data_IF_987999488492
#
_entry.id   IF_987999488492
#
_cell.length_a   1.000
_cell.length_b   1.000
_cell.length_c   1.000
_cell.angle_alpha   90.00
_cell.angle_beta   90.00
_cell.angle_gamma   90.00
#
_symmetry.space_group_name_H-M   'P 1'
#
loop_
_entity.id
_entity.type
_entity.pdbx_description
1 polymer ?
#
# COMPACT_ATOMS: atom_id res chain seq x y z
N UNK A 1 0.62 17.21 13.68
CA UNK A 1 -0.33 17.24 14.00
C UNK A 1 -1.97 16.23 13.69
N UNK A 2 -2.48 16.13 14.09
CA UNK A 2 -4.00 15.58 13.38
C UNK A 2 -5.00 16.23 13.70
N UNK A 3 -5.83 16.27 12.43
CA UNK A 3 -6.60 17.68 12.24
C UNK A 3 -6.56 19.19 12.46
N UNK A 4 -5.19 19.45 12.33
CA UNK A 4 -4.69 20.59 12.32
C UNK A 4 -4.79 20.51 13.65
N UNK A 5 -4.97 19.80 15.02
CA UNK A 5 -4.39 20.09 16.38
C UNK A 5 -3.31 19.25 16.54
N UNK A 6 -2.59 20.51 17.44
CA UNK A 6 -0.98 19.61 17.98
C UNK A 6 -1.53 18.16 18.68
N UNK A 7 -0.85 17.00 18.34
CA UNK A 7 -0.77 15.84 19.29
C UNK A 7 0.72 15.60 19.85
N UNK A 8 0.39 14.97 21.23
CA UNK A 8 2.26 14.57 21.47
C UNK A 8 2.96 13.64 20.40
N UNK A 9 4.24 13.41 20.86
CA UNK A 9 4.74 12.74 20.26
C UNK A 9 4.64 11.04 21.02
N UNK A 10 4.83 9.55 20.07
CA UNK A 10 4.46 8.55 20.66
C UNK A 10 5.29 8.45 22.18
N UNK A 11 6.52 8.65 21.84
CA UNK A 11 7.39 8.79 23.78
C UNK A 11 6.61 9.24 24.80
N UNK A 12 5.70 10.25 24.05
CA UNK A 12 5.26 11.37 25.06
C UNK A 12 4.02 11.18 25.64
N UNK A 13 3.34 10.41 24.86
CA UNK A 13 1.55 9.68 25.43
C UNK A 13 1.74 8.85 26.50
N UNK A 14 0.65 8.96 27.42
CA UNK A 14 0.63 8.45 28.38
C UNK A 14 0.65 6.64 27.97
N UNK A 15 1.52 6.09 29.33
CA UNK A 15 1.90 4.58 29.26
C UNK A 15 2.61 4.22 28.18
N UNK A 16 3.26 5.23 27.25
CA UNK A 16 4.69 4.54 26.21
C UNK A 16 5.87 4.93 27.34
N UNK A 17 6.50 3.53 26.89
CA UNK A 17 8.30 3.75 27.58
C UNK A 17 8.93 4.59 26.80
N UNK A 18 9.23 5.79 27.35
CA UNK A 18 9.77 7.17 27.01
C UNK A 18 11.42 6.52 26.34
N UNK A 19 11.85 5.18 26.87
CA UNK A 19 12.84 4.65 26.26
C UNK A 19 13.02 3.86 24.62
N UNK A 20 11.53 3.53 24.57
CA UNK A 20 11.42 2.89 23.02
C UNK A 20 11.73 3.03 22.03
N UNK A 21 12.43 2.36 21.46
CA UNK A 21 13.01 2.19 19.93
C UNK A 21 11.58 1.50 19.01
N UNK A 22 10.54 0.99 19.27
CA UNK A 22 9.88 0.16 18.80
C UNK A 22 9.29 1.42 17.60
N UNK A 23 9.36 0.87 16.24
CA UNK A 23 9.05 1.06 15.19
C UNK A 23 7.88 1.41 14.79
N UNK A 24 7.49 2.54 14.69
CA UNK A 24 5.70 3.28 14.63
C UNK A 24 5.67 3.22 13.29
N UNK A 25 6.29 3.24 12.31
CA UNK A 25 6.55 3.71 10.56
C UNK A 25 7.47 2.22 10.20
N UNK A 26 7.10 1.67 9.19
CA UNK A 26 7.47 0.53 8.19
C UNK A 26 7.56 0.71 7.17
N UNK A 27 8.62 0.70 6.41
CA UNK A 27 8.82 1.04 4.93
C UNK A 27 10.10 -0.17 4.24
N UNK A 28 9.49 -1.08 3.49
CA UNK A 28 10.25 -2.38 3.21
C UNK A 28 10.40 -2.18 1.60
N UNK A 29 11.66 -2.65 0.85
CA UNK A 29 11.21 -3.15 -0.74
C UNK A 29 11.93 -4.76 -0.02
N UNK A 30 10.84 -5.57 -0.67
CA UNK A 30 10.92 -6.85 -0.95
C UNK A 30 11.08 -7.75 -2.30
N UNK A 31 11.63 -8.78 -2.50
CA UNK A 31 12.03 -9.41 -3.89
C UNK A 31 11.77 -10.94 -3.32
N UNK A 32 10.30 -11.57 -4.25
CA UNK A 32 10.48 -12.62 -4.17
C UNK A 32 10.88 -13.79 -5.37
N UNK A 33 11.69 -14.73 -5.02
CA UNK A 33 13.04 -15.34 -5.94
C UNK A 33 12.03 -16.29 -6.17
N UNK A 34 11.24 -16.45 -7.70
CA UNK A 34 10.45 -17.63 -7.85
C UNK A 34 9.85 -16.93 -9.28
N UNK A 35 9.60 -18.20 -10.22
CA UNK A 35 9.31 -17.90 -11.69
C UNK A 35 8.17 -17.18 -11.79
N UNK A 36 7.40 -16.52 -11.01
CA UNK A 36 5.91 -15.75 -10.97
C UNK A 36 6.50 -14.50 -10.66
N UNK A 37 7.23 -14.02 -10.01
CA UNK A 37 7.84 -12.99 -9.36
C UNK A 37 8.86 -12.65 -9.69
N UNK A 38 9.71 -13.46 -10.22
CA UNK A 38 11.36 -12.77 -10.68
C UNK A 38 11.09 -11.27 -11.26
N UNK A 39 11.94 -10.71 -10.63
CA UNK A 39 12.47 -9.23 -11.26
C UNK A 39 11.25 -8.51 -10.58
N UNK A 40 10.52 -8.38 -10.02
CA UNK A 40 9.43 -7.43 -9.55
C UNK A 40 9.63 -7.17 -7.87
N UNK A 41 9.37 -5.82 -7.81
CA UNK A 41 9.89 -5.71 -6.17
C UNK A 41 8.19 -5.05 -5.75
N UNK A 42 8.17 -5.58 -4.68
CA UNK A 42 7.26 -5.40 -3.55
C UNK A 42 7.55 -4.12 -2.73
N UNK A 43 7.24 -2.87 -2.61
CA UNK A 43 7.40 -2.00 -1.80
C UNK A 43 6.17 -1.63 -1.21
N UNK A 44 6.62 -2.20 0.41
CA UNK A 44 5.51 -2.12 1.70
C UNK A 44 5.66 -0.97 2.23
N UNK A 45 4.42 0.06 2.73
CA UNK A 45 4.85 0.95 4.00
C UNK A 45 3.37 0.79 4.59
N UNK A 46 3.92 0.93 6.11
CA UNK A 46 2.53 1.00 7.08
C UNK A 46 3.12 1.57 8.27
N UNK A 47 2.05 2.42 8.88
CA UNK A 47 2.57 3.37 10.03
C UNK A 47 1.15 3.42 10.89
N UNK A 48 1.51 4.05 11.89
CA UNK A 48 0.37 4.90 12.93
C UNK A 48 0.68 6.44 12.67
N UNK A 49 -0.47 6.86 12.87
CA UNK A 49 -0.89 8.18 12.54
C UNK A 49 -0.56 8.35 11.27
N UNK A 50 -0.95 7.61 9.95
CA UNK A 50 -1.09 8.16 8.82
C UNK A 50 -2.24 9.28 8.54
N UNK A 51 -2.13 9.37 7.36
CA UNK A 51 -2.97 10.69 6.60
C UNK A 51 -4.53 10.05 7.13
N UNK A 52 -4.60 8.70 6.57
CA UNK A 52 -5.71 7.83 6.11
C UNK A 52 -5.68 6.46 6.90
N UNK A 53 -6.31 5.77 7.32
CA UNK A 53 -6.78 4.61 7.45
C UNK A 53 -7.09 3.95 5.91
N UNK A 54 -6.07 3.44 5.26
CA UNK A 54 -6.42 3.02 4.30
C UNK A 54 -5.25 1.52 4.14
N UNK A 55 -6.12 0.64 3.47
CA UNK A 55 -5.38 -0.82 3.59
C UNK A 55 -5.60 -0.74 1.46
N UNK A 56 -4.49 -0.81 1.09
CA UNK A 56 -4.65 -0.96 -0.70
C UNK A 56 -3.42 -1.61 -1.26
N UNK A 57 -3.50 -2.28 -1.92
CA UNK A 57 -2.69 -2.85 -3.16
C UNK A 57 -2.51 -2.56 -4.90
N UNK A 58 -1.48 -1.52 -4.73
CA UNK A 58 -1.09 -0.98 -6.28
C UNK A 58 -0.14 -1.76 -7.39
N UNK A 59 -0.53 -1.94 -8.32
CA UNK A 59 0.03 -3.13 -9.14
C UNK A 59 0.16 -2.09 -10.08
N UNK A 60 1.45 -1.77 -10.75
CA UNK A 60 2.29 -0.97 -11.59
C UNK A 60 2.49 -2.05 -12.47
N UNK A 61 1.49 -1.96 -13.75
CA UNK A 61 1.96 -2.16 -15.07
C UNK A 61 3.20 -1.80 -15.89
N UNK A 62 3.72 -2.72 -16.45
CA UNK A 62 4.95 -2.06 -16.97
C UNK A 62 4.73 -1.29 -18.48
N UNK A 63 5.74 -0.32 -18.49
CA UNK A 63 5.50 0.95 -20.08
C UNK A 63 5.32 -0.46 -21.17
N UNK A 64 4.40 0.11 -22.06
CA UNK A 64 4.53 -0.33 -23.28
C UNK A 64 6.42 -0.63 -24.22
N UNK A 65 6.67 -1.34 -24.33
CA UNK A 65 8.03 -1.28 -24.91
C UNK A 65 8.37 -0.69 -26.49
N UNK A 66 7.37 0.04 -27.08
CA UNK A 66 7.34 0.69 -28.07
C UNK A 66 6.49 1.60 -27.97
N UNK A 67 6.90 3.03 -27.79
CA UNK A 67 5.90 4.37 -27.49
C UNK A 67 5.55 4.86 -28.81
N UNK A 68 4.31 5.13 -28.89
CA UNK A 68 4.09 5.50 -30.63
C UNK A 68 3.53 7.23 -30.33
N UNK A 69 3.30 7.78 -28.88
CA UNK A 69 2.64 8.90 -29.03
C UNK A 69 3.75 10.24 -28.69
N UNK A 70 3.50 11.07 -27.59
CA UNK A 70 4.57 12.16 -27.67
C UNK A 70 5.56 11.94 -26.67
N UNK A 71 6.18 11.89 -26.68
CA UNK A 71 7.83 11.59 -25.44
C UNK A 71 7.33 12.12 -24.05
N UNK A 72 6.69 13.70 -23.94
CA UNK A 72 6.52 14.20 -23.29
C UNK A 72 5.47 13.72 -22.07
N UNK A 73 4.34 12.98 -22.47
CA UNK A 73 3.65 12.30 -21.97
C UNK A 73 4.17 10.93 -22.05
N UNK A 74 5.17 10.11 -21.71
CA UNK A 74 5.83 9.10 -21.51
C UNK A 74 5.52 8.68 -19.77
N UNK A 75 5.42 9.87 -19.18
CA UNK A 75 4.95 9.85 -17.68
C UNK A 75 3.57 9.29 -17.11
N UNK A 76 2.60 9.15 -18.04
CA UNK A 76 1.46 8.73 -17.95
C UNK A 76 1.38 7.48 -18.40
N UNK A 77 2.46 6.77 -19.01
CA UNK A 77 2.30 5.54 -20.05
C UNK A 77 2.06 4.12 -19.22
N UNK A 78 2.10 4.30 -17.88
CA UNK A 78 1.71 3.08 -17.29
C UNK A 78 0.66 2.81 -16.68
N UNK A 79 -0.33 1.92 -16.95
CA UNK A 79 -1.76 1.75 -16.21
C UNK A 79 -1.58 0.94 -15.08
N UNK A 80 -2.14 1.22 -13.99
CA UNK A 80 -2.24 1.15 -12.61
C UNK A 80 -3.61 -0.26 -12.30
N UNK A 81 -3.45 -1.12 -11.61
CA UNK A 81 -4.72 -1.82 -10.59
C UNK A 81 -4.43 -1.18 -9.76
N UNK A 82 -5.35 -0.58 -8.63
CA UNK A 82 -5.89 -0.30 -7.71
C UNK A 82 -6.57 -1.08 -6.93
N UNK A 83 -6.15 -1.62 -5.60
CA UNK A 83 -7.38 -2.64 -4.83
C UNK A 83 -7.08 -2.12 -3.82
N UNK A 84 -8.37 -1.80 -3.16
CA UNK A 84 -8.65 -1.24 -1.72
C UNK A 84 -9.24 -2.40 -1.22
N UNK A 85 -8.77 -2.53 0.33
CA UNK A 85 -9.03 -3.65 0.74
C UNK A 85 -9.69 -2.91 2.08
N UNK A 86 -9.65 -1.73 2.29
CA UNK A 86 -10.10 -0.94 3.40
C UNK A 86 -9.69 0.85 3.29
N UNK A 87 -10.78 1.65 3.79
CA UNK A 87 -12.29 0.89 4.52
C UNK A 87 -13.01 0.91 3.23
N UNK A 88 -13.36 1.10 2.11
CA UNK A 88 -14.27 0.83 0.84
C UNK A 88 -13.52 0.33 0.06
N UNK A 89 -14.05 -0.96 -0.01
CA UNK A 89 -13.56 -1.99 -0.62
C UNK A 89 -13.86 -1.80 -2.20
N UNK A 90 -12.84 -2.30 -3.19
CA UNK A 90 -13.12 -2.20 -4.77
C UNK A 90 -11.93 -2.84 -4.91
N UNK A 91 -12.26 -2.30 -6.67
CA UNK A 91 -10.77 -2.15 -7.60
C UNK A 91 -10.96 -1.41 -8.84
N UNK A 92 -9.95 -0.51 -8.96
CA UNK A 92 -10.06 0.44 -10.08
C UNK A 92 -8.64 0.24 -10.41
N UNK A 93 -9.02 0.07 -12.13
CA UNK A 93 -7.97 0.12 -13.15
C UNK A 93 -7.76 1.52 -13.50
N UNK A 94 -6.41 2.07 -13.97
CA UNK A 94 -6.47 3.38 -14.27
C UNK A 94 -5.56 3.05 -15.27
N UNK A 95 -6.25 3.40 -16.46
CA UNK A 95 -5.69 3.01 -18.09
C UNK A 95 -5.68 4.23 -19.06
N UNK A 96 -4.81 4.01 -19.77
CA UNK A 96 -4.48 5.33 -20.82
C UNK A 96 -5.16 5.26 -21.50
N UNK A 97 -6.41 6.13 -22.30
CA UNK A 97 -7.09 6.35 -23.62
C UNK A 97 -6.39 7.71 -23.85
N UNK A 98 -6.53 7.34 -25.31
CA UNK A 98 -6.92 8.82 -26.31
C UNK A 98 -8.05 9.99 -25.86
N UNK A 99 -7.40 10.92 -25.92
CA UNK A 99 -8.02 12.21 -25.47
C UNK A 99 -9.54 12.24 -26.60
N UNK A 100 -10.77 12.22 -26.83
CA UNK A 100 -11.98 12.54 -27.28
C UNK A 100 -11.65 14.29 -27.98
N UNK A 101 -11.40 14.42 -29.12
CA UNK A 101 -11.61 15.39 -29.52
C UNK A 101 -11.16 15.50 -30.97
N UNK A 102 -11.73 16.49 -32.03
CA UNK A 102 -10.89 17.04 -32.97
C UNK A 102 -9.75 17.45 -33.53
N UNK A 103 -9.50 18.15 -32.42
CA UNK A 103 -8.56 19.60 -32.45
C UNK A 103 -7.12 19.02 -31.34
N UNK A 104 -7.51 17.66 -30.52
CA UNK A 104 -6.34 17.36 -29.76
C UNK A 104 -5.61 16.03 -30.02
N UNK A 105 -5.71 15.88 -31.21
CA UNK A 105 -4.64 15.27 -31.82
C UNK A 105 -4.12 13.70 -31.55
N UNK A 106 -3.21 13.43 -30.80
CA UNK A 106 -2.35 11.98 -30.39
C UNK A 106 -2.84 12.15 -28.80
N UNK A 107 -3.14 13.30 -27.98
CA UNK A 107 -3.08 13.10 -26.83
C UNK A 107 -3.76 12.13 -25.94
N UNK A 108 -2.86 11.77 -24.75
CA UNK A 108 -3.25 10.80 -24.00
C UNK A 108 -3.73 10.94 -23.01
N UNK A 109 -4.97 10.21 -22.23
CA UNK A 109 -5.95 10.91 -21.01
C UNK A 109 -5.91 9.29 -20.26
N UNK A 110 -5.47 9.69 -19.22
CA UNK A 110 -5.77 8.65 -17.76
C UNK A 110 -6.96 8.52 -17.18
N UNK A 111 -7.81 7.73 -17.43
CA UNK A 111 -9.23 7.03 -16.98
C UNK A 111 -9.56 6.15 -16.20
N UNK A 112 -10.05 6.28 -15.00
CA UNK A 112 -10.11 5.08 -14.24
C UNK A 112 -11.83 4.41 -14.35
N UNK A 113 -11.37 3.09 -14.56
CA UNK A 113 -12.58 2.21 -14.77
C UNK A 113 -12.99 1.60 -13.18
N UNK A 114 -13.83 2.08 -12.51
CA UNK A 114 -13.91 1.74 -11.15
C UNK A 114 -15.15 1.11 -10.83
N UNK A 115 -14.77 0.07 -9.99
CA UNK A 115 -15.83 -0.84 -9.35
C UNK A 115 -15.84 -0.85 -7.82
N UNK A 116 -16.67 -0.11 -7.16
CA UNK A 116 -17.06 0.03 -5.70
C UNK A 116 -18.15 -1.39 -5.23
N UNK A 117 -17.26 -2.31 -4.10
CA UNK A 117 -18.18 -3.09 -4.14
C UNK A 117 -19.69 -2.60 -3.40
N UNK A 118 -19.71 -2.19 -2.44
CA UNK A 118 -21.15 -1.01 -2.01
C UNK A 118 -22.17 -1.06 -2.70
N UNK A 119 -21.50 0.00 -3.73
CA UNK A 119 -21.92 0.41 -5.06
C UNK A 119 -22.65 -0.69 -6.11
N UNK A 120 -21.94 -1.50 -6.39
CA UNK A 120 -22.00 -2.63 -7.41
C UNK A 120 -23.06 -3.82 -6.51
N UNK A 121 -22.67 -4.08 -5.63
CA UNK A 121 -23.32 -5.24 -5.49
C UNK A 121 -24.97 -5.41 -4.39
N UNK A 122 -24.80 -3.73 -3.97
CA UNK A 122 -26.62 -3.34 -3.73
C UNK A 122 -26.88 -4.37 -2.16
N UNK A 123 -25.91 -4.27 -1.33
CA UNK A 123 -25.84 -5.29 -0.24
C UNK A 123 -26.62 -4.16 0.87
N UNK A 124 -27.46 -4.61 1.99
CA UNK A 124 -27.66 -4.03 2.68
C UNK A 124 -26.48 -3.58 4.06
N UNK A 125 -26.14 -4.72 4.26
CA UNK A 125 -24.88 -4.76 5.13
C UNK A 125 -23.92 -5.87 4.31
N UNK A 126 -22.44 -5.09 4.27
CA UNK A 126 -21.44 -6.28 4.47
C UNK A 126 -21.43 -6.85 5.75
N UNK A 127 -20.96 -8.00 5.86
CA UNK A 127 -20.99 -8.54 7.18
C UNK A 127 -19.22 -8.30 7.57
N UNK A 128 -19.30 -8.00 8.63
CA UNK A 128 -17.87 -7.36 9.53
C UNK A 128 -16.75 -8.79 9.14
N UNK A 129 -15.29 -8.65 9.18
CA UNK A 129 -14.50 -9.88 8.86
C UNK A 129 -14.55 -10.48 10.01
N UNK A 130 -14.69 -10.39 11.35
CA UNK A 130 -15.37 -11.47 12.16
C UNK A 130 -16.45 -12.47 11.81
N UNK A 131 -17.34 -11.83 12.00
CA UNK A 131 -18.51 -11.88 11.50
C UNK A 131 -18.62 -13.81 10.39
N UNK A 132 -17.66 -13.39 9.45
CA UNK A 132 -17.38 -14.29 8.75
C UNK A 132 -16.79 -15.79 9.19
N UNK A 133 -15.44 -15.02 10.01
CA UNK A 133 -14.60 -15.60 10.50
C UNK A 133 -15.45 -16.82 11.26
N UNK A 134 -16.03 -16.31 12.22
CA UNK A 134 -16.87 -16.94 13.35
C UNK A 134 -17.75 -17.86 12.14
N UNK A 135 -18.70 -17.53 11.36
CA UNK A 135 -19.47 -18.20 10.73
C UNK A 135 -18.73 -19.55 9.79
N UNK A 136 -17.69 -19.47 9.24
CA UNK A 136 -16.91 -20.57 8.49
C UNK A 136 -16.28 -21.41 9.60
N UNK A 137 -15.78 -20.81 11.30
CA UNK A 137 -15.35 -21.86 12.13
C UNK A 137 -16.70 -22.97 12.37
N UNK A 138 -18.08 -22.26 12.27
CA UNK A 138 -19.28 -23.19 12.78
C UNK A 138 -19.28 -24.31 11.60
N UNK A 139 -19.04 -23.88 10.49
CA UNK A 139 -18.98 -24.81 9.10
C UNK A 139 -18.12 -25.61 9.03
N UNK A 140 -17.05 -25.55 9.73
CA UNK A 140 -15.80 -26.48 9.58
C UNK A 140 -14.43 -26.33 8.34
N UNK A 141 -14.99 -24.60 7.98
CA UNK A 141 -14.48 -24.14 6.69
C UNK A 141 -13.42 -23.54 7.13
N UNK A 142 -11.86 -24.22 6.40
CA UNK A 142 -10.75 -23.78 7.20
C UNK A 142 -10.22 -22.77 5.70
N UNK A 143 -10.84 -22.29 4.94
CA UNK A 143 -9.97 -21.55 3.45
C UNK A 143 -9.92 -20.15 3.72
N UNK A 144 -10.82 -19.66 4.71
CA UNK A 144 -10.15 -17.80 5.53
C UNK A 144 -9.09 -17.73 6.01
N UNK A 145 -8.78 -19.29 6.88
CA UNK A 145 -7.53 -19.19 7.91
C UNK A 145 -6.13 -19.67 7.35
N UNK A 146 -5.29 -18.50 7.96
CA UNK A 146 -3.59 -18.81 7.93
C UNK A 146 -3.65 -19.86 8.79
N UNK A 147 -2.38 -20.78 7.75
CA UNK A 147 -1.96 -21.97 8.07
C UNK A 147 -0.50 -21.79 9.08
N UNK A 148 -0.68 -22.63 10.07
CA UNK A 148 0.15 -22.08 11.19
C UNK A 148 1.63 -21.98 10.90
N UNK A 149 1.54 -22.71 9.46
CA UNK A 149 3.58 -22.65 8.81
C UNK A 149 3.62 -21.60 8.37
N UNK A 150 2.69 -20.85 7.79
CA UNK A 150 2.43 -19.49 7.17
C UNK A 150 3.14 -18.99 7.84
N UNK A 151 2.43 -18.52 9.06
CA UNK A 151 2.71 -17.77 10.09
C UNK A 151 4.33 -17.74 10.72
N UNK A 152 4.57 -19.14 10.98
CA UNK A 152 5.63 -19.34 11.61
C UNK A 152 7.04 -19.02 10.45
N UNK A 153 6.29 -19.24 9.02
CA UNK A 153 7.55 -18.19 8.17
C UNK A 153 7.36 -17.03 8.03
N UNK A 154 6.55 -16.29 7.90
CA UNK A 154 5.89 -15.32 7.90
C UNK A 154 6.85 -14.23 9.48
N UNK A 155 6.58 -14.89 10.45
CA UNK A 155 7.23 -14.18 11.81
C UNK A 155 8.91 -14.29 11.57
N UNK A 156 9.18 -15.95 11.10
CA UNK A 156 10.90 -15.75 10.78
C UNK A 156 11.63 -15.09 10.09
N UNK A 157 10.79 -14.27 8.56
CA UNK A 157 11.45 -13.52 7.98
C UNK A 157 11.18 -11.85 8.38
N UNK A 158 10.13 -11.40 9.45
CA UNK A 158 10.36 -9.98 9.75
C UNK A 158 11.05 -10.19 11.10
N UNK A 159 11.23 -11.10 11.61
CA UNK A 159 12.30 -11.38 12.85
C UNK A 159 13.47 -11.12 12.64
N UNK A 160 14.12 -11.57 11.25
CA UNK A 160 15.18 -10.82 10.62
C UNK A 160 15.20 -10.21 10.46
N UNK A 161 14.59 -8.69 9.84
CA UNK A 161 14.14 -7.17 9.71
C UNK A 161 14.59 -6.66 10.93
N UNK A 162 13.58 -7.16 11.96
CA UNK A 162 13.56 -6.45 13.61
C UNK A 162 14.88 -6.70 13.75
N UNK A 163 15.71 -7.81 13.68
CA UNK A 163 17.19 -8.28 14.35
C UNK A 163 17.91 -7.54 14.04
N UNK A 164 18.21 -7.13 12.53
CA UNK A 164 19.07 -6.79 11.70
C UNK A 164 18.89 -4.94 12.24
N UNK A 165 17.79 -4.17 12.37
CA UNK A 165 17.37 -3.30 13.02
C UNK A 165 18.21 -2.84 14.30
N UNK A 166 17.82 -3.75 15.08
CA UNK A 166 18.50 -3.68 16.45
C UNK A 166 20.10 -3.47 16.65
N UNK A 167 20.15 -4.45 15.60
CA UNK A 167 22.05 -4.94 15.56
C UNK A 167 22.57 -3.58 14.76
N UNK A 168 21.80 -3.07 14.24
CA UNK A 168 22.70 -1.33 13.81
C UNK A 168 22.55 -0.17 14.61
N UNK A 169 21.63 -0.72 15.70
CA UNK A 169 21.77 0.64 16.45
C UNK A 169 21.07 2.08 16.47
N UNK A 170 20.78 2.21 14.89
CA UNK A 170 20.09 3.34 14.27
C UNK A 170 18.71 3.11 14.79
N UNK A 171 18.44 4.74 15.44
CA UNK A 171 17.18 5.10 16.09
C UNK A 171 16.04 5.03 14.88
N UNK A 172 14.67 4.79 15.26
CA UNK A 172 13.25 4.63 14.07
C UNK A 172 13.86 6.50 13.76
N UNK A 173 13.74 6.66 12.53
CA UNK A 173 13.42 7.70 12.03
C UNK A 173 11.86 8.65 12.11
N UNK A 174 11.93 9.60 12.80
CA UNK A 174 10.68 10.88 12.86
C UNK A 174 10.26 11.20 11.80
N UNK A 175 8.84 11.34 12.15
CA UNK A 175 7.88 11.82 10.76
C UNK A 175 6.60 12.31 11.85
N UNK A 176 5.92 13.73 11.14
CA UNK A 176 5.05 14.40 11.69
C UNK A 176 3.66 13.28 11.76
N UNK A 177 2.68 13.47 12.85
CA UNK A 177 1.62 12.90 12.58
C UNK A 177 0.89 13.67 11.85
N UNK A 178 -0.32 13.03 10.93
CA UNK A 178 -0.74 13.08 9.59
C UNK A 178 -0.21 13.69 8.30
N UNK A 179 1.33 12.29 8.60
CA UNK A 179 2.08 12.61 7.10
C UNK A 179 2.45 11.25 6.32
N UNK A 180 2.49 10.75 5.44
CA UNK A 180 3.08 9.58 4.37
C UNK A 180 4.08 8.98 5.28
N UNK A 181 4.86 9.67 6.37
CA UNK A 181 5.43 8.60 7.09
C UNK A 181 7.00 9.54 6.80
N UNK A 182 8.25 9.08 6.69
CA UNK A 182 9.59 9.79 6.73
C UNK A 182 10.15 10.15 5.35
N UNK A 183 10.80 11.43 4.84
CA UNK A 183 11.18 11.17 3.94
C UNK A 183 12.01 10.32 3.49
N UNK A 184 12.69 9.31 4.27
CA UNK A 184 13.40 7.92 4.14
C UNK A 184 12.73 7.01 3.24
N UNK A 185 11.87 6.81 3.85
CA UNK A 185 10.98 5.84 2.87
C UNK A 185 10.30 6.65 1.59
N UNK A 186 9.98 7.47 1.42
CA UNK A 186 10.41 8.37 -0.64
C UNK A 186 11.65 8.15 -1.10
N UNK A 187 12.34 8.71 -0.30
CA UNK A 187 14.53 8.18 -1.01
C UNK A 187 14.51 6.79 -1.31
N UNK A 188 13.78 6.34 -0.69
CA UNK A 188 14.01 4.75 -0.70
C UNK A 188 12.86 3.77 -2.35
N UNK A 189 11.97 4.45 -2.31
CA UNK A 189 11.02 4.44 -3.62
C UNK A 189 11.93 4.97 -5.05
N UNK A 190 11.91 6.09 -4.63
CA UNK A 190 12.56 7.09 -5.94
C UNK A 190 14.00 6.62 -6.33
N UNK A 191 14.78 6.25 -5.47
CA UNK A 191 16.40 5.42 -5.84
C UNK A 191 16.34 4.60 -7.20
N UNK A 192 14.89 3.63 -7.40
CA UNK A 192 14.44 2.79 -7.94
C UNK A 192 13.49 3.52 -9.44
N UNK A 193 13.59 5.23 -9.71
CA UNK A 193 12.74 5.24 -10.26
C UNK A 193 11.32 5.50 -10.39
N UNK A 194 10.60 5.25 -8.99
CA UNK A 194 9.32 4.82 -8.41
C UNK A 194 8.84 6.15 -7.46
N UNK A 195 7.34 5.73 -7.61
CA UNK A 195 6.80 6.72 -6.12
C UNK A 195 5.65 6.06 -5.21
N UNK A 196 5.26 6.18 -4.08
CA UNK A 196 4.47 5.69 -3.52
C UNK A 196 3.18 6.32 -4.17
N UNK A 197 2.31 5.58 -4.48
CA UNK A 197 0.98 5.91 -4.69
C UNK A 197 0.16 6.28 -3.64
N UNK A 198 -0.18 7.84 -3.88
CA UNK A 198 -1.10 8.69 -2.93
C UNK A 198 -1.95 8.89 -3.39
N UNK A 199 -3.62 8.85 -3.14
CA UNK A 199 -4.51 9.27 -4.47
C UNK A 199 -4.35 11.03 -3.45
N UNK A 200 -4.52 11.95 -4.54
CA UNK A 200 -4.17 13.47 -4.04
C UNK A 200 -5.51 13.64 -4.81
#
# INVERSE_FOLDING_TARGET
TSNGKPVPGYLEEEGANKGSATETFVALKAEIDNWRWSGVPFYIRTGKRLPEKLSQIIIHFKPAPHYIFDPDQKHLANNKLIIRLQPDEGMALKILTKDQGLDKGMRLRQGPLELTFSETFATDRIPDAYERLLWEVMKGNQYLFVRRDEVEFAWRWVDQVIQNWKDSGEPPKRYAAGTWGPVASIAMITRDGRSWYEDV
#
